data_IF_223309761557
#
_entry.id   IF_223309761557
#
_cell.length_a   1.000
_cell.length_b   1.000
_cell.length_c   1.000
_cell.angle_alpha   90.00
_cell.angle_beta   90.00
_cell.angle_gamma   90.00
#
_symmetry.space_group_name_H-M   'P 1'
#
loop_
_entity.id
_entity.type
_entity.pdbx_description
1 polymer ?
#
# COMPACT_ATOMS: atom_id res chain seq x y z
N UNK A 1 -12.26 64.21 26.72
CA UNK A 1 -12.35 63.22 26.51
C UNK A 1 -12.59 61.95 26.42
N UNK A 2 -12.48 61.91 24.87
CA UNK A 2 -11.27 60.92 23.55
C UNK A 2 -12.71 59.58 23.78
N UNK A 3 -12.68 59.52 22.18
CA UNK A 3 -12.96 58.72 21.71
C UNK A 3 -13.42 57.14 22.15
N UNK A 4 -14.73 56.90 21.34
CA UNK A 4 -14.92 55.46 21.24
C UNK A 4 -15.29 54.79 20.02
N UNK A 5 -13.96 54.63 19.56
CA UNK A 5 -13.65 53.96 18.38
C UNK A 5 -13.70 52.39 18.72
N UNK A 6 -14.94 51.79 19.01
CA UNK A 6 -15.10 50.35 19.10
C UNK A 6 -15.79 49.74 17.64
N UNK A 7 -15.11 50.14 16.46
CA UNK A 7 -15.57 49.71 14.88
C UNK A 7 -15.03 48.35 15.17
N UNK A 8 -15.98 47.77 15.17
CA UNK A 8 -15.83 45.85 14.70
C UNK A 8 -15.28 45.88 13.52
N UNK A 9 -13.91 44.90 13.30
CA UNK A 9 -13.32 45.19 12.02
C UNK A 9 -13.89 45.14 11.03
N UNK A 10 -13.75 45.58 9.60
CA UNK A 10 -14.95 45.51 8.14
C UNK A 10 -15.43 44.83 7.76
N UNK A 11 -14.58 43.82 7.91
CA UNK A 11 -14.77 42.08 7.56
C UNK A 11 -15.41 41.98 8.16
N UNK A 12 -15.42 41.84 9.56
CA UNK A 12 -17.03 41.15 10.25
C UNK A 12 -18.21 41.58 9.84
N UNK A 13 -18.33 42.77 10.07
CA UNK A 13 -19.72 43.64 9.39
C UNK A 13 -20.30 42.73 7.86
N UNK A 14 -18.81 42.79 7.08
CA UNK A 14 -18.90 42.11 5.57
C UNK A 14 -19.55 40.64 5.93
N UNK A 15 -19.07 40.61 6.74
CA UNK A 15 -19.43 39.02 7.34
C UNK A 15 -20.78 38.62 7.70
N UNK A 16 -21.24 39.65 8.50
CA UNK A 16 -22.68 39.26 9.36
C UNK A 16 -23.86 39.86 8.40
N UNK A 17 -23.75 39.85 7.31
CA UNK A 17 -24.67 39.97 6.49
C UNK A 17 -25.29 38.54 6.08
N UNK A 18 -26.62 38.79 5.82
CA UNK A 18 -27.10 37.36 4.79
C UNK A 18 -26.21 36.50 3.54
N UNK A 19 -26.06 37.43 3.07
CA UNK A 19 -24.70 36.84 1.79
C UNK A 19 -23.39 36.46 2.69
N UNK A 20 -23.00 36.96 3.50
CA UNK A 20 -21.59 37.08 4.18
C UNK A 20 -21.99 35.67 4.99
N UNK A 21 -23.10 34.82 5.58
CA UNK A 21 -23.44 34.01 6.19
C UNK A 21 -23.51 32.60 4.95
N UNK A 22 -24.32 32.93 3.82
CA UNK A 22 -24.30 32.03 2.57
C UNK A 22 -22.91 31.66 2.28
N UNK A 23 -21.97 32.44 1.83
CA UNK A 23 -20.52 32.49 1.12
C UNK A 23 -19.93 31.32 2.02
N UNK A 24 -19.86 32.01 3.64
CA UNK A 24 -18.86 31.04 4.65
C UNK A 24 -19.48 29.54 4.60
N UNK A 25 -21.16 29.26 4.53
CA UNK A 25 -21.25 27.90 4.33
C UNK A 25 -21.20 27.29 3.16
N UNK A 26 -21.09 28.17 1.79
CA UNK A 26 -20.71 27.38 0.59
C UNK A 26 -19.68 27.17 1.02
N UNK A 27 -18.27 28.34 1.18
CA UNK A 27 -16.82 27.49 1.57
C UNK A 27 -16.59 26.94 2.61
N UNK A 28 -17.37 26.53 3.32
CA UNK A 28 -17.16 25.39 4.69
C UNK A 28 -17.57 24.09 4.09
N UNK A 29 -18.89 23.79 3.43
CA UNK A 29 -18.66 22.64 2.58
C UNK A 29 -18.19 22.38 1.26
N UNK A 30 -17.48 23.25 0.66
CA UNK A 30 -16.33 22.93 -0.38
C UNK A 30 -15.35 22.27 0.58
N UNK A 31 -14.78 23.11 1.78
CA UNK A 31 -13.41 22.53 2.21
C UNK A 31 -13.72 21.37 3.28
N UNK A 32 -15.20 21.28 3.53
CA UNK A 32 -15.12 19.93 4.05
C UNK A 32 -15.43 18.32 3.16
N UNK A 33 -16.03 19.08 1.64
CA UNK A 33 -15.87 17.74 0.73
C UNK A 33 -14.16 17.55 0.08
N UNK A 34 -13.26 19.09 -0.04
CA UNK A 34 -12.10 18.88 -0.31
C UNK A 34 -11.29 17.63 1.05
N UNK A 35 -11.32 18.14 1.77
CA UNK A 35 -10.98 17.65 3.34
C UNK A 35 -11.84 15.47 3.01
N UNK A 36 -12.93 15.61 2.74
CA UNK A 36 -13.44 13.98 2.39
C UNK A 36 -12.70 13.58 1.58
N UNK A 37 -12.11 13.98 0.43
CA UNK A 37 -11.90 13.61 -1.01
C UNK A 37 -10.19 13.37 -0.79
N UNK A 38 -9.58 14.33 -0.12
CA UNK A 38 -8.35 13.37 0.12
C UNK A 38 -8.17 12.58 1.18
N UNK A 39 -8.88 12.26 2.37
CA UNK A 39 -8.95 11.15 3.44
C UNK A 39 -9.59 9.99 2.15
N UNK A 40 -10.25 10.22 1.72
CA UNK A 40 -10.17 9.00 0.55
C UNK A 40 -9.73 8.37 0.00
N UNK A 41 -9.06 9.44 -0.34
CA UNK A 41 -7.90 9.27 -1.69
C UNK A 41 -6.90 8.17 -1.09
N UNK A 42 -6.26 8.46 0.37
CA UNK A 42 -5.26 8.30 1.07
C UNK A 42 -5.70 6.67 1.73
N UNK A 43 -6.72 6.43 1.97
CA UNK A 43 -7.58 5.35 2.46
C UNK A 43 -7.52 4.26 1.73
N UNK A 44 -7.67 4.73 0.82
CA UNK A 44 -8.05 3.74 -0.55
C UNK A 44 -7.16 3.54 -0.77
N UNK A 45 -5.44 4.24 -1.26
CA UNK A 45 -4.45 4.19 -1.41
C UNK A 45 -3.88 3.18 -0.63
N UNK A 46 -4.14 3.35 0.90
CA UNK A 46 -3.12 2.41 1.87
C UNK A 46 -3.93 0.76 1.74
N UNK A 47 -5.20 0.94 1.30
CA UNK A 47 -5.90 -0.22 1.54
C UNK A 47 -5.53 -1.59 -0.09
N UNK A 48 -5.47 -0.41 -0.85
CA UNK A 48 -5.00 -1.55 -2.31
C UNK A 48 -3.51 -1.63 -1.96
N UNK A 49 -2.53 -1.20 -1.18
CA UNK A 49 -1.15 -1.62 -1.07
C UNK A 49 -1.54 -2.10 -0.07
N UNK A 50 -2.06 -2.57 0.89
CA UNK A 50 -2.01 -3.39 2.04
C UNK A 50 -2.53 -4.70 1.39
N UNK A 51 -3.47 -4.57 0.69
CA UNK A 51 -4.02 -5.99 -0.32
C UNK A 51 -2.89 -6.31 -1.18
N UNK A 52 -2.20 -5.99 -1.87
CA UNK A 52 -1.13 -6.31 -3.01
C UNK A 52 -0.05 -7.23 -1.89
N UNK A 53 0.59 -6.64 -0.76
CA UNK A 53 0.78 -6.95 -0.31
C UNK A 53 1.09 -8.03 0.47
N UNK A 54 -0.47 -8.64 1.16
CA UNK A 54 -1.28 -9.55 1.18
C UNK A 54 -0.88 -10.85 0.21
N UNK A 55 -1.52 -10.78 -0.73
CA UNK A 55 -1.56 -11.26 -2.29
C UNK A 55 0.11 -11.94 -2.18
N UNK A 56 0.60 -11.18 -2.60
CA UNK A 56 2.19 -11.32 -2.86
C UNK A 56 2.85 -12.00 -1.66
N UNK A 57 2.61 -12.12 -0.44
CA UNK A 57 2.92 -12.60 0.95
C UNK A 57 2.09 -14.22 0.18
N UNK A 58 0.66 -14.26 -0.21
CA UNK A 58 0.13 -15.43 -0.07
C UNK A 58 1.27 -16.26 -1.41
N UNK A 59 1.40 -15.53 -2.45
CA UNK A 59 1.58 -16.37 -3.34
C UNK A 59 2.86 -16.79 -3.12
N UNK A 60 3.99 -15.65 -2.66
CA UNK A 60 5.46 -16.33 -1.43
C UNK A 60 5.25 -17.56 -0.64
N UNK A 61 4.34 -17.62 0.20
CA UNK A 61 3.95 -18.76 0.86
C UNK A 61 3.89 -19.72 0.14
N UNK A 62 3.12 -19.86 -0.74
CA UNK A 62 3.36 -21.51 -2.04
C UNK A 62 4.44 -21.48 -2.55
N UNK A 63 5.70 -20.81 -2.73
CA UNK A 63 6.56 -20.88 -3.51
C UNK A 63 7.59 -21.27 -1.96
N UNK A 64 7.60 -20.94 -0.94
CA UNK A 64 8.28 -21.33 0.42
C UNK A 64 7.69 -22.74 0.74
N UNK A 65 6.85 -22.75 0.33
CA UNK A 65 6.36 -24.42 1.12
C UNK A 65 6.66 -25.48 0.18
N UNK A 66 6.91 -25.02 -1.43
CA UNK A 66 7.08 -26.04 -2.60
C UNK A 66 8.92 -26.32 -2.53
N UNK A 67 9.48 -25.25 -1.65
CA UNK A 67 11.16 -25.45 -1.72
C UNK A 67 10.87 -26.06 -0.18
N UNK A 68 10.21 -26.03 0.64
CA UNK A 68 9.96 -26.48 1.82
C UNK A 68 9.74 -28.03 1.62
N UNK A 69 9.14 -28.31 0.92
CA UNK A 69 8.82 -29.83 0.61
C UNK A 69 10.18 -30.51 -0.03
N UNK A 70 10.89 -30.09 -0.88
CA UNK A 70 12.08 -30.69 -1.30
C UNK A 70 12.93 -30.59 -0.04
N UNK A 71 13.47 -30.19 0.06
CA UNK A 71 14.18 -29.68 1.83
C UNK A 71 13.87 -30.64 2.48
N UNK A 72 12.58 -31.05 3.02
CA UNK A 72 11.95 -31.94 3.75
C UNK A 72 12.40 -33.66 2.49
N UNK A 73 12.28 -33.84 1.93
CA UNK A 73 13.03 -35.04 1.02
C UNK A 73 14.33 -35.23 0.96
N UNK A 74 15.24 -34.18 0.86
CA UNK A 74 16.68 -34.08 1.03
C UNK A 74 16.64 -34.62 2.39
N UNK A 75 16.58 -34.08 3.50
CA UNK A 75 16.29 -34.31 4.69
C UNK A 75 16.10 -35.98 5.38
N UNK A 76 15.40 -36.37 4.23
CA UNK A 76 14.96 -37.79 4.97
C UNK A 76 15.83 -38.79 3.98
N UNK A 77 16.76 -38.26 2.87
CA UNK A 77 17.48 -38.93 2.15
C UNK A 77 17.18 -39.43 1.24
N UNK A 78 16.17 -39.03 0.91
CA UNK A 78 15.20 -39.15 -0.76
C UNK A 78 15.73 -38.95 -1.51
N UNK A 79 16.58 -38.00 -1.74
CA UNK A 79 17.13 -37.37 -2.77
C UNK A 79 18.20 -36.40 -2.13
N UNK A 80 19.51 -36.07 -2.80
CA UNK A 80 20.72 -35.13 -2.33
C UNK A 80 20.11 -34.02 -2.32
N UNK A 81 21.04 -32.91 -1.25
CA UNK A 81 20.52 -31.55 -1.35
C UNK A 81 20.72 -30.32 -2.11
N UNK A 82 21.84 -31.05 -3.26
CA UNK A 82 22.04 -30.53 -4.40
C UNK A 82 20.73 -30.50 -5.73
N UNK A 83 20.62 -31.83 -5.51
CA UNK A 83 19.55 -32.37 -6.22
C UNK A 83 17.97 -31.82 -6.06
N UNK A 84 17.33 -31.16 -4.67
CA UNK A 84 16.78 -30.60 -4.05
C UNK A 84 16.75 -29.46 -4.35
N UNK A 85 18.00 -28.53 -4.41
CA UNK A 85 17.72 -27.46 -4.69
C UNK A 85 18.05 -27.10 -6.11
N UNK A 86 18.25 -28.24 -7.16
CA UNK A 86 17.91 -27.98 -8.42
C UNK A 86 16.67 -27.95 -8.58
N UNK A 87 15.76 -29.12 -8.50
CA UNK A 87 14.61 -29.08 -8.31
C UNK A 87 13.70 -28.07 -7.94
N UNK A 88 14.42 -27.26 -6.82
CA UNK A 88 13.43 -26.02 -6.08
C UNK A 88 13.46 -25.10 -6.90
N UNK A 89 14.98 -24.65 -7.03
CA UNK A 89 15.03 -23.46 -8.37
C UNK A 89 14.22 -23.81 -9.82
N UNK A 90 14.38 -25.01 -10.72
CA UNK A 90 13.54 -25.21 -11.38
C UNK A 90 12.09 -24.83 -11.40
N UNK A 91 11.65 -25.38 -10.78
CA UNK A 91 9.84 -25.43 -10.11
C UNK A 91 9.21 -24.01 -9.70
N UNK A 92 10.15 -22.87 -9.22
CA UNK A 92 10.07 -21.88 -8.85
C UNK A 92 10.58 -20.79 -10.30
N UNK A 93 12.03 -20.91 -11.25
CA UNK A 93 11.48 -21.02 -12.69
C UNK A 93 10.38 -20.68 -13.20
N UNK A 94 9.41 -21.81 -13.57
CA UNK A 94 8.40 -21.98 -14.23
C UNK A 94 6.82 -21.52 -13.49
N UNK A 95 7.37 -21.17 -12.34
CA UNK A 95 5.50 -20.67 -12.16
C UNK A 95 5.34 -19.12 -12.22
N UNK A 96 4.28 -18.76 -12.41
CA UNK A 96 4.19 -18.09 -12.96
C UNK A 96 2.19 -17.27 -11.95
N UNK A 97 2.42 -15.98 -11.71
CA UNK A 97 1.16 -15.17 -11.21
C UNK A 97 1.02 -13.98 -12.05
N UNK A 98 -0.42 -13.84 -11.83
CA UNK A 98 -0.96 -12.62 -12.71
C UNK A 98 -0.80 -12.73 -14.45
N UNK A 99 -1.00 -13.86 -14.59
CA UNK A 99 -0.75 -14.53 -16.08
C UNK A 99 0.94 -14.56 -16.39
N UNK A 100 1.79 -13.51 -16.22
CA UNK A 100 3.20 -13.45 -16.94
C UNK A 100 4.25 -13.01 -15.66
N UNK A 101 3.70 -12.93 -13.97
CA UNK A 101 4.44 -12.01 -13.61
C UNK A 101 5.51 -13.71 -12.80
N UNK A 102 6.97 -13.35 -12.35
CA UNK A 102 7.80 -14.41 -11.66
C UNK A 102 7.74 -14.34 -10.50
N UNK A 103 8.51 -15.14 -10.30
CA UNK A 103 9.36 -15.10 -8.63
C UNK A 103 11.04 -14.95 -8.93
N UNK A 104 12.05 -13.79 -8.09
CA UNK A 104 12.95 -13.77 -7.84
C UNK A 104 13.38 -14.87 -6.35
N UNK A 105 14.39 -15.14 -6.43
CA UNK A 105 15.03 -15.78 -5.54
C UNK A 105 16.74 -15.65 -5.38
N UNK A 106 17.49 -15.03 -4.65
CA UNK A 106 18.64 -14.66 -4.10
C UNK A 106 19.18 -15.19 -2.83
N UNK A 107 20.09 -15.09 -2.92
CA UNK A 107 21.62 -15.70 -1.39
C UNK A 107 21.47 -14.42 -0.96
N UNK A 108 22.04 -14.64 0.44
CA UNK A 108 22.72 -13.62 1.45
C UNK A 108 23.36 -13.06 0.64
N UNK A 109 24.30 -13.22 -0.45
CA UNK A 109 25.05 -13.14 -0.71
C UNK A 109 25.06 -11.33 -1.96
N UNK A 110 23.68 -11.69 -1.96
CA UNK A 110 22.85 -11.12 -3.02
C UNK A 110 23.14 -11.80 -4.52
N UNK A 111 23.74 -13.15 -4.59
CA UNK A 111 23.46 -13.53 -6.28
C UNK A 111 22.24 -14.03 -6.50
N UNK A 112 21.88 -13.56 -7.82
CA UNK A 112 20.44 -14.07 -8.11
C UNK A 112 20.72 -15.44 -8.77
N UNK A 113 19.85 -16.26 -8.14
CA UNK A 113 19.52 -18.04 -8.35
C UNK A 113 18.50 -18.44 -9.27
N UNK A 114 17.24 -17.68 -9.41
CA UNK A 114 16.33 -17.60 -9.94
C UNK A 114 15.75 -16.36 -10.36
N UNK A 115 15.28 -16.20 -11.65
CA UNK A 115 14.27 -14.98 -11.98
C UNK A 115 13.17 -15.69 -12.50
#
# INVERSE_FOLDING_TARGET
MSEKASGAPKLVRALSGVAGRFYAGMIAGILALIALSIYGSVTISTVLTERKQAELKSLTEVAISTVADLEARARKGEISTEEAKKRALDALRSMRYNGSDYYIAFDYKHVILVL
#
